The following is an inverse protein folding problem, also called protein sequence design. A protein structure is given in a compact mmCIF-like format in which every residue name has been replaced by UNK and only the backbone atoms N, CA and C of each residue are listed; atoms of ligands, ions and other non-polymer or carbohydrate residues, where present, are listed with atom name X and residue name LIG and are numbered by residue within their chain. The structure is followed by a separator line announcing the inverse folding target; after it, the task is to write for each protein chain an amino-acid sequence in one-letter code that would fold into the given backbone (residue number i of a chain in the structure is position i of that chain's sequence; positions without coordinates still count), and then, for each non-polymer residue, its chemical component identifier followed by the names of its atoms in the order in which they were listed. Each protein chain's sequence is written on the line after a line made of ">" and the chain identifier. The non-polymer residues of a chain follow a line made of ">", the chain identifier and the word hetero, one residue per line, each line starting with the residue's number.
data_IF_854384890061
#
_entry.id   IF_854384890061
#
_cell.length_a   1.000
_cell.length_b   1.000
_cell.length_c   1.000
_cell.angle_alpha   90.00
_cell.angle_beta   90.00
_cell.angle_gamma   90.00
#
_symmetry.space_group_name_H-M   'P 1'
#
loop_
_entity.id
_entity.type
_entity.pdbx_description
1 polymer ?
#
# COMPACT_ATOMS: atom_id res chain seq x y z
N UNK A 1 1.86 -11.93 76.32
CA UNK A 1 2.25 -12.80 75.39
C UNK A 1 1.56 -13.61 74.71
N UNK A 2 2.08 -12.78 73.18
CA UNK A 2 1.85 -13.57 71.97
C UNK A 2 2.35 -12.55 70.86
N UNK A 3 3.10 -13.61 70.26
CA UNK A 3 4.26 -13.31 69.22
C UNK A 3 3.45 -12.86 67.73
N UNK A 4 3.95 -11.23 67.66
CA UNK A 4 3.66 -11.30 66.15
C UNK A 4 5.13 -11.34 65.22
N UNK A 5 4.90 -12.71 64.14
CA UNK A 5 5.81 -12.93 63.11
C UNK A 5 5.60 -12.08 61.68
N UNK A 6 6.85 -11.57 62.02
CA UNK A 6 6.26 -10.35 60.67
C UNK A 6 7.05 -11.09 59.37
N UNK A 7 6.31 -11.55 58.46
CA UNK A 7 6.51 -11.93 57.26
C UNK A 7 7.08 -10.91 56.38
N UNK A 8 8.05 -10.61 56.33
CA UNK A 8 9.15 -10.09 55.26
C UNK A 8 8.92 -10.24 53.46
N UNK A 9 7.87 -9.76 53.09
CA UNK A 9 8.00 -10.03 51.77
C UNK A 9 9.26 -9.34 51.19
N UNK A 10 9.93 -10.43 50.87
CA UNK A 10 10.92 -10.27 49.77
C UNK A 10 10.45 -9.66 48.07
N UNK A 11 10.48 -8.33 47.93
CA UNK A 11 10.33 -7.81 46.67
C UNK A 11 11.29 -8.48 45.91
N UNK A 12 11.18 -9.68 44.83
CA UNK A 12 12.26 -9.63 43.78
C UNK A 12 12.52 -8.54 43.01
N UNK A 13 13.20 -8.14 43.39
CA UNK A 13 13.54 -7.29 41.76
C UNK A 13 14.02 -8.15 40.56
N UNK A 14 12.70 -8.31 39.77
CA UNK A 14 12.93 -8.96 38.53
C UNK A 14 13.95 -8.32 37.58
N UNK A 15 14.89 -8.70 37.05
CA UNK A 15 15.62 -8.10 36.28
C UNK A 15 14.83 -8.13 34.66
N UNK A 16 14.75 -6.85 34.53
CA UNK A 16 14.52 -5.97 33.52
C UNK A 16 15.37 -6.36 31.49
N UNK A 17 15.55 -7.45 31.64
CA UNK A 17 16.74 -8.04 30.78
C UNK A 17 15.80 -9.06 29.79
N UNK A 18 15.00 -8.58 29.38
CA UNK A 18 13.67 -9.20 28.80
C UNK A 18 13.74 -9.26 27.40
N UNK A 19 15.12 -10.43 26.70
CA UNK A 19 14.98 -10.52 25.33
C UNK A 19 13.51 -11.79 25.04
N UNK A 20 12.67 -11.32 24.91
CA UNK A 20 11.62 -12.11 24.90
C UNK A 20 11.66 -13.05 23.81
N UNK A 21 12.15 -14.37 24.61
CA UNK A 21 12.27 -15.44 23.30
C UNK A 21 11.05 -15.64 22.50
N UNK A 22 11.12 -15.76 21.15
CA UNK A 22 10.07 -15.65 19.97
C UNK A 22 8.99 -17.46 20.38
N UNK A 23 7.93 -17.24 21.17
CA UNK A 23 7.45 -18.40 20.85
C UNK A 23 7.21 -18.99 19.41
N UNK A 24 7.17 -20.61 19.65
CA UNK A 24 7.76 -21.44 18.37
C UNK A 24 6.20 -21.22 18.06
N UNK A 25 5.11 -20.82 18.38
CA UNK A 25 3.70 -20.95 17.81
C UNK A 25 3.59 -19.35 16.81
N UNK A 26 4.18 -18.30 17.60
CA UNK A 26 4.28 -16.92 16.61
C UNK A 26 5.24 -17.16 15.68
N UNK A 27 6.28 -17.77 15.89
CA UNK A 27 6.92 -17.82 14.72
C UNK A 27 6.44 -18.84 13.74
N UNK A 28 6.05 -19.74 14.13
CA UNK A 28 5.18 -20.87 12.94
C UNK A 28 4.06 -20.06 11.96
N UNK A 29 3.72 -18.91 12.93
CA UNK A 29 2.51 -18.21 12.47
C UNK A 29 2.97 -17.11 11.22
N UNK A 30 4.55 -16.46 11.86
CA UNK A 30 5.17 -15.39 11.10
C UNK A 30 5.17 -16.34 9.56
N UNK A 31 6.23 -17.62 9.49
CA UNK A 31 6.67 -18.33 8.99
C UNK A 31 5.69 -18.58 7.74
N UNK A 32 3.99 -18.79 8.33
CA UNK A 32 3.19 -18.66 6.94
C UNK A 32 2.62 -17.56 6.59
N UNK A 33 2.76 -16.74 7.13
CA UNK A 33 2.56 -15.81 6.39
C UNK A 33 3.05 -15.05 5.56
N UNK A 34 4.48 -15.17 6.05
CA UNK A 34 5.71 -15.41 4.94
C UNK A 34 5.45 -15.62 3.59
N UNK A 35 5.11 -16.90 3.45
CA UNK A 35 5.20 -17.88 2.37
C UNK A 35 3.99 -17.62 1.56
N UNK A 36 2.72 -17.04 2.34
CA UNK A 36 1.98 -17.22 1.90
C UNK A 36 1.70 -15.57 0.78
N UNK A 37 2.38 -14.81 1.43
CA UNK A 37 2.45 -13.37 1.19
C UNK A 37 3.67 -13.47 -0.68
N UNK A 38 4.69 -14.47 0.02
CA UNK A 38 5.60 -14.79 -1.16
C UNK A 38 4.93 -14.81 -2.16
N UNK A 39 3.65 -15.82 -2.35
CA UNK A 39 2.82 -16.63 -3.27
C UNK A 39 2.18 -15.35 -4.20
N UNK A 40 1.58 -14.53 -3.21
CA UNK A 40 0.78 -13.35 -3.76
C UNK A 40 1.18 -12.51 -4.90
N UNK A 41 2.65 -12.15 -3.52
CA UNK A 41 3.45 -11.04 -4.52
C UNK A 41 4.05 -11.53 -5.68
N UNK A 42 4.31 -13.32 -5.88
CA UNK A 42 5.26 -13.79 -7.52
C UNK A 42 3.58 -13.57 -8.26
N UNK A 43 2.84 -14.13 -7.65
CA UNK A 43 0.81 -14.02 -8.90
C UNK A 43 1.32 -12.14 -9.05
N UNK A 44 1.38 -11.23 -8.52
CA UNK A 44 1.44 -9.76 -8.75
C UNK A 44 2.87 -9.15 -9.38
N UNK A 45 3.96 -10.12 -10.01
CA UNK A 45 5.48 -9.77 -10.63
C UNK A 45 5.99 -9.32 -9.93
N UNK A 46 6.46 -9.57 -8.03
CA UNK A 46 6.85 -9.65 -7.23
C UNK A 46 7.82 -10.25 -6.98
N UNK A 47 9.19 -10.48 -6.88
CA UNK A 47 10.29 -11.62 -6.59
C UNK A 47 9.59 -12.04 -5.30
N UNK A 48 9.29 -13.29 -5.00
CA UNK A 48 8.73 -14.18 -3.57
C UNK A 48 9.87 -13.77 -2.36
N UNK A 49 10.84 -13.66 -2.73
CA UNK A 49 11.66 -13.57 -1.76
C UNK A 49 11.68 -12.13 -1.33
N UNK A 50 11.14 -11.24 -2.07
CA UNK A 50 11.05 -9.59 -1.66
C UNK A 50 9.89 -9.70 -1.05
N UNK A 51 8.95 -10.35 -1.21
CA UNK A 51 8.04 -10.24 -0.34
C UNK A 51 7.46 -11.24 0.71
N UNK A 52 8.31 -12.18 0.40
CA UNK A 52 8.66 -13.21 1.85
C UNK A 52 9.12 -12.67 3.23
N UNK A 53 10.12 -11.78 2.66
CA UNK A 53 11.25 -11.16 3.66
C UNK A 53 10.50 -9.88 4.04
N UNK A 54 9.61 -9.12 3.21
CA UNK A 54 9.12 -7.69 3.78
C UNK A 54 8.09 -8.38 4.52
N UNK A 55 7.49 -9.45 4.49
CA UNK A 55 5.91 -9.94 5.57
C UNK A 55 6.76 -10.63 6.67
N UNK A 56 7.59 -10.71 6.48
CA UNK A 56 7.97 -11.33 7.72
C UNK A 56 8.78 -10.53 8.90
N UNK A 57 9.35 -9.05 8.32
CA UNK A 57 10.40 -8.26 8.93
C UNK A 57 8.86 -7.21 9.49
N UNK A 58 7.77 -6.68 8.45
CA UNK A 58 6.48 -6.49 9.18
C UNK A 58 5.74 -7.39 10.51
N UNK A 59 6.00 -8.60 10.07
CA UNK A 59 5.73 -9.65 11.45
C UNK A 59 6.39 -9.71 12.99
N UNK A 60 7.55 -9.32 12.38
CA UNK A 60 8.23 -9.46 13.46
C UNK A 60 8.48 -8.08 14.61
N UNK A 61 8.03 -7.49 13.77
CA UNK A 61 7.84 -5.54 14.47
C UNK A 61 9.44 -4.55 15.30
N UNK A 62 10.42 -6.13 14.89
CA UNK A 62 11.91 -6.16 15.07
C UNK A 62 12.76 -5.52 14.52
N UNK A 63 14.29 -4.75 14.49
CA UNK A 63 15.17 -5.10 13.62
C UNK A 63 15.90 -6.51 13.51
N UNK A 64 15.91 -7.20 12.64
CA UNK A 64 17.02 -8.19 11.95
C UNK A 64 18.17 -7.84 11.34
N UNK A 65 18.92 -8.72 11.58
CA UNK A 65 19.73 -8.84 10.92
C UNK A 65 19.96 -9.60 9.29
N UNK A 66 20.88 -9.67 8.67
CA UNK A 66 20.69 -10.76 7.20
C UNK A 66 20.84 -12.08 7.31
N UNK A 67 21.67 -12.22 8.44
CA UNK A 67 21.60 -13.65 8.91
C UNK A 67 20.80 -13.59 9.50
N UNK A 68 19.59 -13.32 10.55
CA UNK A 68 18.60 -13.80 10.93
C UNK A 68 17.51 -13.96 10.22
N UNK A 69 17.24 -13.44 9.23
CA UNK A 69 16.25 -13.06 8.26
C UNK A 69 16.46 -14.31 7.48
N UNK A 70 17.99 -14.58 6.90
CA UNK A 70 18.33 -15.73 5.86
C UNK A 70 17.75 -17.30 6.69
N UNK A 71 18.41 -17.14 7.47
CA UNK A 71 18.16 -18.13 8.89
C UNK A 71 16.29 -18.45 8.74
N UNK A 72 15.74 -17.63 9.54
CA UNK A 72 14.27 -18.09 9.35
C UNK A 72 13.58 -18.54 7.81
N UNK A 73 14.03 -17.54 7.09
CA UNK A 73 13.13 -18.17 5.76
C UNK A 73 13.74 -18.95 5.09
N UNK A 74 14.97 -19.72 5.51
CA UNK A 74 15.32 -20.89 4.73
C UNK A 74 15.95 -20.12 3.40
N UNK A 75 16.94 -18.83 3.49
CA UNK A 75 17.45 -18.34 2.23
C UNK A 75 18.54 -18.19 1.78
N UNK A 76 19.30 -18.76 0.96
CA UNK A 76 20.73 -18.49 0.62
C UNK A 76 21.42 -16.93 1.28
N UNK A 77 22.28 -16.83 1.45
CA UNK A 77 22.86 -15.86 1.25
C UNK A 77 22.78 -14.97 0.48
N UNK A 78 23.06 -14.91 -0.67
CA UNK A 78 22.96 -14.10 -1.82
C UNK A 78 21.20 -14.01 -1.75
N UNK A 79 20.38 -14.68 -2.24
CA UNK A 79 19.01 -14.57 -1.58
C UNK A 79 18.56 -13.29 -1.30
N UNK A 80 18.98 -13.92 0.25
CA UNK A 80 18.82 -12.70 1.50
C UNK A 80 19.25 -11.40 1.40
N UNK A 81 20.22 -11.20 0.86
CA UNK A 81 21.06 -10.18 0.51
C UNK A 81 20.12 -9.00 -0.32
N UNK A 82 19.46 -10.30 -1.87
CA UNK A 82 19.45 -9.17 -3.20
C UNK A 82 18.02 -8.65 -2.77
N UNK A 83 17.36 -9.55 -2.11
CA UNK A 83 15.80 -9.42 -1.20
C UNK A 83 15.89 -8.04 -0.41
N UNK A 84 16.80 -8.14 0.89
CA UNK A 84 16.93 -7.00 1.52
C UNK A 84 16.89 -6.06 0.45
N UNK A 85 18.38 -5.69 0.16
CA UNK A 85 18.86 -4.37 -0.93
C UNK A 85 17.59 -4.26 -2.00
N UNK A 86 17.06 -4.90 -2.66
CA UNK A 86 15.47 -4.66 -3.31
C UNK A 86 14.30 -3.77 -2.65
N UNK A 87 14.18 -4.59 -1.41
CA UNK A 87 13.04 -3.89 -0.96
C UNK A 87 13.53 -2.55 0.10
N UNK A 88 15.09 -2.79 0.13
CA UNK A 88 15.13 -1.46 0.64
C UNK A 88 14.92 0.16 -0.41
N UNK A 89 15.71 -0.60 -1.79
CA UNK A 89 15.51 0.29 -2.71
C UNK A 89 14.03 0.67 -2.96
N UNK A 90 13.21 -0.28 -2.51
CA UNK A 90 11.66 0.09 -2.96
C UNK A 90 11.12 1.00 -1.77
N UNK A 91 12.10 1.40 -0.71
CA UNK A 91 11.43 1.87 0.73
C UNK A 91 10.35 1.18 1.42
N UNK A 92 10.34 0.19 0.85
CA UNK A 92 9.78 -1.01 2.65
C UNK A 92 10.55 -1.13 3.59
N UNK A 93 11.69 -1.71 3.31
CA UNK A 93 12.40 -1.92 4.45
C UNK A 93 13.56 -0.66 4.54
N UNK A 94 13.69 -0.60 5.99
CA UNK A 94 15.12 0.36 6.22
C UNK A 94 16.48 -0.58 7.14
N UNK A 95 17.35 0.03 6.56
CA UNK A 95 18.65 -0.07 7.93
C UNK A 95 18.74 0.65 8.77
N UNK A 96 19.14 -0.17 9.58
CA UNK A 96 18.95 0.49 11.01
C UNK A 96 20.30 -0.31 11.95
N UNK A 97 21.02 0.56 12.58
CA UNK A 97 21.78 -0.18 13.21
C UNK A 97 21.32 -1.44 14.28
N UNK A 98 22.15 -2.49 14.18
CA UNK A 98 21.59 -3.50 14.68
C UNK A 98 21.85 -3.82 16.59
N UNK A 99 20.93 -3.85 17.01
CA UNK A 99 21.07 -3.97 18.61
C UNK A 99 22.53 -4.45 19.19
N UNK A 100 23.35 -3.84 19.92
CA UNK A 100 23.89 -4.72 20.57
C UNK A 100 23.98 -5.60 21.15
N UNK A 101 23.68 -6.61 20.91
CA UNK A 101 23.70 -8.26 22.16
C UNK A 101 25.05 -7.92 23.00
N UNK A 102 24.82 -8.24 24.62
CA UNK A 102 25.92 -7.82 25.37
C UNK A 102 26.25 -8.98 25.30
N UNK A 103 27.36 -8.41 25.16
CA UNK A 103 28.78 -10.00 25.27
C UNK A 103 29.50 -10.08 24.10
N UNK A 104 29.10 -9.28 22.60
CA UNK A 104 29.59 -9.71 21.05
C UNK A 104 30.65 -8.36 21.19
N UNK A 105 32.32 -8.92 20.97
CA UNK A 105 33.12 -7.35 21.03
C UNK A 105 33.25 -7.31 19.28
N UNK A 106 32.33 -6.40 18.84
CA UNK A 106 32.55 -5.89 17.69
C UNK A 106 31.62 -4.68 17.34
N UNK A 107 31.80 -4.02 16.11
CA UNK A 107 31.03 -2.81 15.52
C UNK A 107 29.75 -3.41 15.72
N UNK A 108 28.74 -2.67 15.74
CA UNK A 108 27.73 -2.49 15.63
C UNK A 108 27.15 -3.00 14.23
N UNK A 109 26.66 -4.13 14.11
CA UNK A 109 25.84 -4.45 12.52
C UNK A 109 24.94 -3.56 12.21
N UNK A 110 24.85 -4.26 10.89
CA UNK A 110 23.62 -4.09 10.01
C UNK A 110 22.34 -4.91 10.21
N UNK A 111 21.21 -4.16 10.99
CA UNK A 111 19.86 -4.64 10.83
C UNK A 111 18.81 -4.60 9.62
N UNK A 112 17.51 -4.60 9.67
CA UNK A 112 16.83 -4.67 8.98
C UNK A 112 15.46 -4.36 9.42
N UNK A 113 14.63 -3.45 8.56
CA UNK A 113 13.49 -3.06 9.79
C UNK A 113 12.42 -2.97 8.42
N UNK A 114 10.96 -3.32 8.52
CA UNK A 114 9.99 -3.34 7.37
C UNK A 114 9.64 -1.36 7.83
N UNK A 115 8.99 -1.00 6.87
CA UNK A 115 8.50 0.35 7.45
C UNK A 115 6.92 -0.01 7.30
N UNK A 116 6.94 0.76 8.83
CA UNK A 116 5.85 -0.10 9.72
C UNK A 116 4.48 0.87 9.26
N UNK A 117 4.10 1.64 8.33
CA UNK A 117 2.88 2.08 8.24
C UNK A 117 2.36 1.14 6.68
N UNK A 118 1.09 0.54 6.97
CA UNK A 118 0.91 -0.52 6.05
C UNK A 118 0.37 0.31 4.17
N UNK A 119 0.37 1.71 4.85
CA UNK A 119 -0.71 2.74 2.99
C UNK A 119 0.82 3.38 2.86
N UNK A 120 1.58 3.57 3.60
CA UNK A 120 3.30 3.81 3.08
C UNK A 120 3.44 2.83 2.04
N UNK A 121 3.74 1.85 2.91
CA UNK A 121 4.53 0.57 1.98
C UNK A 121 4.09 0.52 0.60
N UNK A 122 2.34 0.19 0.90
CA UNK A 122 1.43 0.42 -0.14
C UNK A 122 1.68 0.92 -1.32
N UNK A 123 1.38 2.10 -0.85
CA UNK A 123 1.72 3.74 -2.18
C UNK A 123 3.32 3.48 -2.81
N UNK A 124 4.36 3.06 -1.83
CA UNK A 124 5.62 2.66 -2.42
C UNK A 124 5.58 1.34 -3.61
N UNK A 125 4.93 0.54 -3.37
CA UNK A 125 4.82 -0.88 -3.94
C UNK A 125 3.88 -0.31 -5.55
N UNK A 126 2.87 -0.01 -5.26
CA UNK A 126 2.03 1.29 -6.65
C UNK A 126 3.11 2.30 -7.20
N UNK A 127 3.45 2.84 -6.30
CA UNK A 127 4.46 3.88 -7.31
C UNK A 127 5.54 3.35 -8.25
N UNK A 128 6.80 2.29 -7.23
CA UNK A 128 7.17 1.46 -8.12
C UNK A 128 6.91 0.50 -9.46
N UNK A 129 5.75 0.11 -9.19
CA UNK A 129 4.48 -0.45 -10.00
C UNK A 129 4.61 0.09 -11.34
N UNK A 130 3.80 1.30 -11.26
CA UNK A 130 3.71 2.08 -12.16
C UNK A 130 4.83 2.70 -12.94
N UNK A 131 6.43 3.13 -12.16
CA UNK A 131 7.51 3.67 -13.13
C UNK A 131 8.05 2.33 -13.70
N UNK A 132 8.08 0.98 -13.06
CA UNK A 132 8.82 -0.20 -13.89
C UNK A 132 7.80 -0.92 -15.37
N UNK A 133 6.32 -1.23 -15.15
CA UNK A 133 5.27 -1.61 -15.67
C UNK A 133 4.75 -0.85 -16.44
N UNK A 134 3.95 0.22 -15.75
CA UNK A 134 2.80 1.00 -16.24
C UNK A 134 3.31 2.03 -17.64
N UNK A 135 4.03 2.69 -17.36
CA UNK A 135 4.52 3.93 -17.79
C UNK A 135 5.11 3.78 -19.20
N UNK A 136 5.74 2.40 -19.18
CA UNK A 136 7.01 1.71 -20.09
C UNK A 136 5.79 1.32 -21.51
N UNK A 137 4.28 0.95 -20.97
CA UNK A 137 3.23 0.36 -21.38
C UNK A 137 2.38 1.22 -22.39
N UNK A 138 2.46 2.18 -21.41
CA UNK A 138 1.55 3.46 -21.81
C UNK A 138 2.45 3.80 -23.00
N UNK A 139 3.66 4.88 -22.73
CA UNK A 139 4.32 5.29 -23.81
C UNK A 139 4.32 4.42 -25.09
N UNK A 140 4.19 3.37 -25.14
CA UNK A 140 3.83 2.18 -26.28
C UNK A 140 2.60 1.73 -27.16
N UNK A 141 1.40 2.17 -26.12
CA UNK A 141 0.28 2.58 -26.49
C UNK A 141 -0.39 3.79 -27.28
N UNK A 142 0.80 4.43 -26.56
CA UNK A 142 0.77 6.25 -27.00
C UNK A 142 1.22 6.37 -28.86
N UNK A 143 2.09 5.64 -28.84
CA UNK A 143 3.32 5.63 -30.30
C UNK A 143 2.33 4.91 -31.14
N UNK A 144 1.61 3.28 -30.78
CA UNK A 144 1.06 2.88 -31.32
C UNK A 144 -0.34 3.90 -31.77
N UNK A 145 -0.91 4.38 -31.24
CA UNK A 145 -2.29 5.20 -31.23
C UNK A 145 -2.12 6.20 -32.32
N UNK A 146 -0.73 6.88 -32.35
CA UNK A 146 -0.45 7.92 -33.32
C UNK A 146 -0.10 7.26 -34.79
N UNK A 147 1.08 5.99 -34.43
CA UNK A 147 0.81 5.66 -35.87
C UNK A 147 -0.26 5.30 -36.99
N UNK A 148 -1.05 4.39 -36.04
CA UNK A 148 -2.56 4.04 -36.73
C UNK A 148 -3.26 5.39 -37.19
N UNK A 149 -3.26 6.48 -35.90
CA UNK A 149 -4.27 7.39 -36.73
C UNK A 149 -2.83 8.04 -37.87
N UNK A 150 -1.94 8.58 -37.92
CA UNK A 150 -1.31 8.77 -39.21
C UNK A 150 -1.48 7.96 -40.38
N UNK A 151 -1.41 6.85 -40.30
CA UNK A 151 -1.95 5.41 -41.40
C UNK A 151 -3.35 5.77 -41.73
N UNK A 152 -4.37 6.34 -40.83
CA UNK A 152 -5.92 6.20 -41.21
C UNK A 152 -5.88 7.80 -42.08
N UNK A 153 -5.24 8.55 -41.52
CA UNK A 153 -5.14 10.31 -42.16
C UNK A 153 -4.60 9.72 -43.82
N UNK A 154 -3.46 9.11 -43.91
CA UNK A 154 -3.09 8.48 -45.32
C UNK A 154 -3.67 7.79 -45.81
N UNK A 155 -4.82 6.95 -45.54
CA UNK A 155 -5.18 6.09 -46.00
C UNK A 155 -7.09 6.15 -45.95
N UNK A 156 -7.51 7.57 -46.37
CA UNK A 156 -8.86 7.83 -45.80
C UNK A 156 -9.66 6.78 -46.50
N UNK A 157 -9.31 6.03 -47.26
CA UNK A 157 -10.21 4.68 -47.77
C UNK A 157 -9.97 3.05 -47.12
N UNK A 158 -8.98 3.61 -45.94
CA UNK A 158 -8.79 1.63 -45.22
C UNK A 158 -9.91 1.97 -44.16
N UNK A 159 -11.07 1.61 -44.21
CA UNK A 159 -12.32 1.39 -43.05
C UNK A 159 -11.20 0.52 -41.84
N UNK A 160 -10.69 -0.46 -42.49
CA UNK A 160 -9.81 -1.17 -41.64
C UNK A 160 -8.86 -0.36 -40.38
N UNK A 161 -7.89 0.51 -41.05
CA UNK A 161 -7.15 1.46 -40.41
C UNK A 161 -8.09 2.33 -39.39
N UNK A 162 -9.09 3.23 -40.18
CA UNK A 162 -9.90 3.74 -39.48
C UNK A 162 -10.58 3.04 -38.25
N UNK A 163 -11.14 2.61 -38.03
CA UNK A 163 -11.56 1.54 -37.30
C UNK A 163 -10.49 0.83 -36.10
N UNK A 164 -9.20 0.52 -36.32
CA UNK A 164 -8.26 0.25 -35.19
C UNK A 164 -7.86 1.51 -34.64
N UNK A 165 -7.73 3.08 -35.81
CA UNK A 165 -7.57 4.42 -34.77
C UNK A 165 -8.15 4.55 -34.16
N UNK A 166 -9.42 4.76 -33.98
CA UNK A 166 -11.00 4.68 -33.32
C UNK A 166 -11.02 3.53 -31.78
N UNK A 167 -10.74 2.68 -32.25
CA UNK A 167 -10.21 1.63 -31.01
C UNK A 167 -9.20 2.27 -29.91
N UNK A 168 -8.12 2.26 -30.88
CA UNK A 168 -6.91 2.73 -30.47
C UNK A 168 -7.00 3.92 -29.61
N UNK A 169 -7.32 4.97 -29.91
CA UNK A 169 -8.10 6.20 -29.15
C UNK A 169 -9.01 6.22 -27.99
N UNK A 170 -10.01 5.07 -27.93
CA UNK A 170 -10.75 4.88 -27.00
C UNK A 170 -9.94 4.29 -25.85
N UNK A 171 -9.37 3.17 -26.08
CA UNK A 171 -8.30 2.59 -24.99
C UNK A 171 -7.20 2.90 -24.56
N UNK A 172 -6.97 4.32 -25.20
CA UNK A 172 -5.76 4.71 -24.99
C UNK A 172 -6.24 5.87 -23.61
N UNK A 173 -7.72 6.62 -24.06
CA UNK A 173 -8.27 7.54 -22.74
C UNK A 173 -8.87 6.56 -21.50
N UNK A 174 -8.97 5.28 -21.56
CA UNK A 174 -9.14 4.05 -20.96
C UNK A 174 -7.95 4.51 -19.86
N UNK A 175 -7.01 3.90 -20.31
CA UNK A 175 -5.65 3.78 -19.85
C UNK A 175 -4.94 4.30 -19.03
N UNK A 176 -5.60 6.02 -19.92
CA UNK A 176 -4.97 7.16 -18.70
C UNK A 176 -5.90 7.61 -18.15
N UNK A 177 -7.04 7.07 -17.84
CA UNK A 177 -7.70 7.58 -16.87
C UNK A 177 -7.46 6.49 -15.27
N UNK A 178 -7.25 4.84 -15.31
CA UNK A 178 -6.83 4.12 -14.93
C UNK A 178 -5.50 4.50 -14.20
N UNK A 179 -4.44 4.88 -14.98
CA UNK A 179 -3.41 5.35 -14.79
C UNK A 179 -3.11 6.46 -14.08
N UNK A 180 -4.42 7.52 -14.24
CA UNK A 180 -4.41 8.85 -12.95
C UNK A 180 -4.49 8.62 -12.06
N UNK A 181 -5.68 7.11 -11.56
CA UNK A 181 -6.50 6.60 -10.98
C UNK A 181 -5.17 6.61 -9.71
N UNK A 182 -4.66 5.09 -10.54
CA UNK A 182 -3.36 4.10 -9.48
C UNK A 182 -2.06 5.34 -9.22
N UNK A 183 -2.35 6.46 -9.93
CA UNK A 183 -1.20 7.75 -9.77
C UNK A 183 -1.23 8.49 -8.57
N UNK A 184 -2.74 8.54 -8.19
CA UNK A 184 -3.11 9.49 -7.33
C UNK A 184 -3.09 8.83 -5.45
N UNK A 185 -2.81 6.99 -5.68
CA UNK A 185 -2.68 6.50 -4.62
C UNK A 185 -1.20 6.61 -3.64
N UNK A 186 -0.41 6.97 -4.39
CA UNK A 186 0.83 7.30 -3.71
C UNK A 186 1.40 8.94 -3.54
N UNK A 187 0.23 9.89 -3.61
CA UNK A 187 0.24 10.92 -3.17
C UNK A 187 -1.08 11.62 -2.56
N UNK A 188 -1.60 10.48 -1.59
CA UNK A 188 -2.43 10.65 -0.95
C UNK A 188 -1.28 10.71 1.01
N UNK A 189 -1.89 11.25 1.70
CA UNK A 189 -1.65 10.94 2.66
C UNK A 189 -2.08 9.52 3.70
N UNK A 190 -1.22 8.80 4.07
CA UNK A 190 -1.57 7.65 4.43
C UNK A 190 -2.46 7.15 5.94
N UNK A 191 -2.78 8.56 6.35
CA UNK A 191 -3.88 8.32 7.57
C UNK A 191 -5.13 9.10 6.23
N UNK A 192 -5.08 9.86 5.62
CA UNK A 192 -6.22 10.17 4.59
C UNK A 192 -6.63 8.81 3.54
N UNK A 193 -5.63 8.00 2.76
CA UNK A 193 -6.14 7.06 2.44
C UNK A 193 -6.68 6.12 3.16
N UNK A 194 -5.91 5.53 4.61
CA UNK A 194 -6.39 4.56 5.27
C UNK A 194 -8.22 5.56 5.78
N UNK A 195 -8.35 6.47 6.21
CA UNK A 195 -9.39 7.00 6.56
C UNK A 195 -10.67 7.11 5.71
N UNK A 196 -10.66 6.91 4.06
CA UNK A 196 -11.20 7.07 3.37
C UNK A 196 -11.41 5.83 3.17
N UNK A 197 -10.74 4.50 3.32
CA UNK A 197 -10.84 2.93 3.05
C UNK A 197 -12.05 2.68 4.01
N UNK A 198 -11.37 3.01 5.56
CA UNK A 198 -12.38 2.79 6.50
C UNK A 198 -13.52 3.63 6.62
N UNK A 199 -14.32 4.69 5.85
CA UNK A 199 -15.70 5.27 6.20
C UNK A 199 -16.06 4.41 4.41
N UNK A 200 -15.31 4.25 3.38
CA UNK A 200 -16.06 3.45 2.21
C UNK A 200 -16.31 1.90 2.56
N UNK A 201 -15.85 1.27 3.71
CA UNK A 201 -15.77 -0.11 4.08
C UNK A 201 -17.15 -0.03 4.71
N UNK A 202 -17.67 0.96 5.73
CA UNK A 202 -19.18 1.31 6.22
C UNK A 202 -20.16 1.43 5.73
N UNK A 203 -19.86 2.07 4.16
CA UNK A 203 -21.12 1.97 3.28
C UNK A 203 -21.34 1.00 2.87
N UNK A 204 -22.97 0.50 2.78
CA UNK A 204 -23.21 -0.29 1.76
C UNK A 204 -22.90 -0.48 0.42
N UNK A 205 -22.68 -1.11 0.11
CA UNK A 205 -22.37 -1.70 -1.86
C UNK A 205 -23.47 -1.20 -2.29
N UNK A 206 -24.59 -1.82 -2.04
CA UNK A 206 -25.97 -0.69 -2.82
C UNK A 206 -26.50 0.72 -2.86
N UNK A 207 -25.65 1.70 -1.53
CA UNK A 207 -25.66 2.90 -1.23
C UNK A 207 -24.30 3.03 -2.70
N UNK A 208 -22.87 2.55 -2.22
CA UNK A 208 -21.98 2.69 -3.37
C UNK A 208 -22.40 2.61 -5.31
N UNK A 209 -23.05 1.80 -5.48
CA UNK A 209 -23.72 1.63 -6.65
C UNK A 209 -24.71 2.58 -7.28
N UNK A 210 -25.76 2.85 -6.10
CA UNK A 210 -26.78 4.25 -6.60
C UNK A 210 -25.49 5.32 -6.83
N UNK A 211 -24.99 5.62 -5.49
CA UNK A 211 -23.85 6.98 -6.20
C UNK A 211 -23.52 6.75 -7.60
N UNK A 212 -22.94 6.05 -7.78
CA UNK A 212 -22.70 5.71 -9.36
C UNK A 212 -23.84 6.49 -10.41
N UNK A 213 -24.72 5.41 -10.12
CA UNK A 213 -25.89 5.36 -11.14
C UNK A 213 -26.65 6.91 -10.83
N UNK A 214 -26.39 7.78 -9.88
CA UNK A 214 -26.82 9.12 -9.37
C UNK A 214 -26.03 10.32 -10.40
N UNK A 215 -24.57 9.57 -10.44
CA UNK A 215 -23.40 10.48 -11.00
C UNK A 215 -23.92 10.18 -12.60
N UNK A 216 -24.12 8.91 -13.09
CA UNK A 216 -24.31 9.15 -14.96
C UNK A 216 -25.44 9.39 -14.67
N UNK A 217 -26.29 10.23 -13.94
CA UNK A 217 -27.56 10.72 -14.53
C UNK A 217 -27.51 12.60 -14.29
N UNK A 218 -26.12 12.68 -13.83
CA UNK A 218 -26.11 14.50 -13.83
C UNK A 218 -25.20 14.70 -15.02
N UNK A 219 -25.65 16.02 -15.31
CA UNK A 219 -24.73 16.51 -16.55
C UNK A 219 -23.47 16.80 -15.87
N UNK A 220 -22.37 16.43 -16.83
CA UNK A 220 -20.46 16.36 -16.48
C UNK A 220 -20.25 17.42 -15.77
N UNK A 221 -20.92 18.43 -16.55
CA UNK A 221 -19.92 19.92 -15.81
C UNK A 221 -21.13 20.60 -14.78
N UNK A 222 -22.06 20.21 -14.63
CA UNK A 222 -22.65 20.07 -13.36
C UNK A 222 -21.98 19.09 -12.05
N UNK A 223 -21.49 18.20 -12.46
CA UNK A 223 -20.59 17.19 -11.43
C UNK A 223 -19.20 17.50 -11.53
N UNK A 224 -18.64 18.53 -12.22
CA UNK A 224 -17.09 19.05 -12.52
C UNK A 224 -17.32 20.51 -11.55
N UNK A 225 -18.38 21.26 -11.67
CA UNK A 225 -18.59 21.88 -10.63
C UNK A 225 -18.82 21.69 -9.20
N UNK A 226 -19.50 20.78 -8.62
CA UNK A 226 -19.62 20.60 -7.40
C UNK A 226 -18.25 20.05 -7.05
N UNK A 227 -17.85 19.11 -7.22
CA UNK A 227 -15.94 18.57 -7.08
C UNK A 227 -15.25 19.53 -7.16
N UNK A 228 -15.43 20.67 -8.21
CA UNK A 228 -14.61 21.61 -7.69
C UNK A 228 -14.76 23.03 -6.18
N UNK A 229 -15.75 22.93 -6.12
CA UNK A 229 -16.58 23.63 -5.39
C UNK A 229 -16.02 23.23 -3.50
N UNK A 230 -16.22 21.63 -3.69
CA UNK A 230 -16.12 21.11 -2.54
C UNK A 230 -14.47 21.19 -2.34
N UNK A 231 -13.59 20.63 -3.20
CA UNK A 231 -12.41 20.71 -3.27
C UNK A 231 -11.97 22.63 -2.25
N UNK A 232 -12.76 23.13 -2.96
CA UNK A 232 -11.95 24.84 -2.34
C UNK A 232 -12.36 25.15 -1.05
N UNK A 233 -13.16 23.71 -0.49
CA UNK A 233 -13.68 24.25 0.76
C UNK A 233 -13.03 24.01 2.10
N UNK A 234 -12.64 24.90 3.26
CA UNK A 234 -11.80 24.88 3.97
C UNK A 234 -12.47 24.04 4.96
N UNK A 235 -11.57 23.37 5.58
CA UNK A 235 -12.37 22.17 6.51
C UNK A 235 -13.42 22.04 7.57
N UNK A 236 -13.20 23.75 8.12
CA UNK A 236 -14.51 24.56 8.20
C UNK A 236 -16.05 24.70 7.62
N UNK A 237 -15.71 24.75 6.51
CA UNK A 237 -16.44 25.27 6.09
C UNK A 237 -17.06 23.55 5.06
N UNK A 238 -16.60 22.89 5.24
CA UNK A 238 -16.78 21.29 4.71
C UNK A 238 -17.76 21.00 5.71
N UNK A 239 -17.61 21.36 7.37
CA UNK A 239 -18.37 20.72 8.30
C UNK A 239 -20.01 21.66 8.35
N UNK A 240 -19.50 22.62 7.90
CA UNK A 240 -21.10 23.62 7.99
C UNK A 240 -21.99 22.97 6.59
N UNK A 241 -21.21 22.74 5.49
CA UNK A 241 -22.15 21.61 4.37
C UNK A 241 -22.61 21.00 4.36
N UNK A 242 -21.29 19.97 4.90
CA UNK A 242 -22.18 18.74 5.75
C UNK A 242 -23.29 18.53 6.38
N UNK A 243 -23.57 19.39 7.49
CA UNK A 243 -24.49 19.54 8.27
C UNK A 243 -25.88 20.31 7.43
N UNK A 244 -25.63 21.29 6.59
CA UNK A 244 -26.67 22.07 5.98
C UNK A 244 -27.43 20.53 4.85
N UNK A 245 -26.08 19.73 4.27
CA UNK A 245 -26.59 18.57 2.97
C UNK A 245 -27.91 17.57 3.82
N UNK A 246 -27.17 17.54 4.83
CA UNK A 246 -28.19 16.12 5.62
C UNK A 246 -29.15 16.97 6.50
N UNK A 247 -29.44 18.14 6.37
CA UNK A 247 -30.57 18.24 6.81
C UNK A 247 -31.61 18.37 5.65
N UNK A 248 -31.48 19.09 4.46
CA UNK A 248 -32.26 19.46 3.52
C UNK A 248 -32.31 17.96 2.77
N UNK A 249 -31.70 16.82 2.58
CA UNK A 249 -31.95 15.30 2.33
C UNK A 249 -32.56 14.85 3.51
N UNK A 250 -32.69 14.91 4.82
CA UNK A 250 -33.95 14.29 5.04
C UNK A 250 -35.26 15.00 5.57
N UNK A 251 -35.37 16.55 4.64
CA UNK A 251 -36.42 16.86 4.47
C UNK A 251 -37.19 16.38 3.56
N UNK A 252 -35.90 16.36 2.50
CA UNK A 252 -36.88 15.94 1.08
C UNK A 252 -36.89 14.27 1.04
N UNK A 253 -36.36 13.63 1.82
CA UNK A 253 -36.41 11.95 1.88
C UNK A 253 -37.98 11.95 2.78
N UNK A 254 -38.52 12.55 3.47
CA UNK A 254 -39.97 12.29 3.64
C UNK A 254 -41.22 12.87 2.73
#
# INVERSE_FOLDING_TARGET
>A
MTDEQGVKLRVSSGDASGVTEASPVAESIRLRLAEAWGEMGGAWGVAPAIARVHAYLMARQEPLTEREVREALGLSHRAASLALAEAEMWGIVERVAATRRIGRRGPAGTAYRAVGDHWRWFGRVIAERKVREGDPVIATLERTAREATEAAVARPDDIDLKRLSEWLAAFLIFVRLFDRAVGLVPQLEPRELERGLQLLGRVPDATILRLFGLLGGLDDDDVLELVEAVGRLSPGATRRATKLMSGVVRTVSR
#
